data_IF_860806323374
#
_entry.id   IF_860806323374
#
_cell.length_a   1.000
_cell.length_b   1.000
_cell.length_c   1.000
_cell.angle_alpha   90.00
_cell.angle_beta   90.00
_cell.angle_gamma   90.00
#
_symmetry.space_group_name_H-M   'P 1'
#
loop_
_entity.id
_entity.type
_entity.pdbx_description
1 polymer ?
#
# COMPACT_ATOMS: atom_id res chain seq x y z
N UNK A 1 -2.68 -5.67 5.89
CA UNK A 1 -3.03 -4.90 6.31
C UNK A 1 -1.68 -3.98 6.36
N UNK A 2 -1.95 -2.74 5.21
CA UNK A 2 -0.08 -2.37 5.15
C UNK A 2 -0.75 -0.85 5.78
N UNK A 3 0.55 -0.06 6.07
CA UNK A 3 1.00 1.20 6.98
C UNK A 3 1.53 2.39 5.79
N UNK A 4 1.37 3.18 5.22
CA UNK A 4 2.27 3.72 4.80
C UNK A 4 2.67 5.22 5.98
N UNK A 5 3.71 5.43 5.89
CA UNK A 5 3.62 6.50 7.23
C UNK A 5 4.57 7.45 6.56
N UNK A 6 4.44 8.68 7.14
CA UNK A 6 5.40 9.53 7.12
C UNK A 6 6.47 9.55 8.09
N UNK A 7 7.63 9.18 7.44
CA UNK A 7 9.08 9.21 8.18
C UNK A 7 9.48 10.16 9.24
N UNK A 8 9.32 11.51 8.25
CA UNK A 8 9.78 12.94 8.98
C UNK A 8 8.58 13.24 9.99
N UNK A 9 7.62 12.81 9.51
CA UNK A 9 6.70 12.85 11.11
C UNK A 9 5.75 12.38 11.77
N UNK A 10 6.50 10.81 11.49
CA UNK A 10 6.37 9.97 12.28
C UNK A 10 4.70 9.30 12.65
N UNK A 11 3.64 10.03 11.74
CA UNK A 11 2.35 9.96 11.76
C UNK A 11 1.89 8.68 10.43
N UNK A 12 1.23 8.00 10.37
CA UNK A 12 -0.10 7.44 9.46
C UNK A 12 -0.31 7.98 8.47
N UNK A 13 -0.02 7.44 7.40
CA UNK A 13 -0.44 9.17 6.26
C UNK A 13 -2.02 7.92 5.56
N UNK A 14 -1.94 6.70 5.54
CA UNK A 14 -2.70 5.89 4.95
C UNK A 14 -2.61 4.18 5.38
N UNK A 15 -4.07 3.54 5.55
CA UNK A 15 -4.19 2.10 5.28
C UNK A 15 -4.42 1.90 4.34
N UNK A 16 -3.78 0.83 4.28
CA UNK A 16 -4.61 0.31 2.85
C UNK A 16 -5.25 -1.72 3.33
N UNK A 17 -6.42 -1.40 3.43
CA UNK A 17 -7.50 -2.81 3.70
C UNK A 17 -7.85 -3.19 2.58
N UNK A 18 -7.51 -4.61 2.66
CA UNK A 18 -8.59 -5.48 1.91
C UNK A 18 -7.91 -7.19 1.66
N UNK A 19 -6.13 -7.53 2.20
CA UNK A 19 -5.73 -8.65 2.22
C UNK A 19 -6.58 -9.24 3.36
N UNK A 20 -6.87 -10.73 3.16
CA UNK A 20 -7.63 -11.89 4.04
C UNK A 20 -6.76 -12.12 5.09
N UNK A 21 -5.60 -12.18 4.75
CA UNK A 21 -4.43 -12.74 4.84
C UNK A 21 -3.21 -11.92 5.11
N UNK A 22 -2.00 -12.89 5.75
CA UNK A 22 -0.62 -11.77 5.79
C UNK A 22 -0.12 -11.70 4.35
N UNK A 23 0.61 -10.54 4.11
CA UNK A 23 0.87 -9.89 2.62
C UNK A 23 2.61 -10.21 3.03
N UNK A 24 2.86 -11.42 2.20
CA UNK A 24 4.32 -11.66 1.58
C UNK A 24 5.39 -11.13 1.50
N UNK A 25 4.54 -9.82 0.41
CA UNK A 25 5.33 -9.06 -0.53
C UNK A 25 4.97 -7.46 -0.60
N UNK A 26 5.96 -6.86 -1.00
CA UNK A 26 5.38 -5.35 -1.35
C UNK A 26 6.63 -5.15 -2.42
N UNK A 27 6.22 -4.07 -3.60
CA UNK A 27 7.18 -3.60 -4.23
C UNK A 27 6.33 -2.39 -4.66
N UNK A 28 7.12 -1.09 -4.84
CA UNK A 28 6.93 -0.32 -5.47
C UNK A 28 7.09 0.10 -7.23
N UNK A 29 6.24 0.83 -7.66
CA UNK A 29 6.76 1.32 -9.25
C UNK A 29 7.86 2.32 -9.28
N UNK A 30 8.48 2.18 -10.06
CA UNK A 30 10.06 3.56 -9.89
C UNK A 30 9.40 4.67 -9.89
N UNK A 31 8.13 5.52 -10.09
CA UNK A 31 7.45 6.47 -10.18
C UNK A 31 6.78 6.81 -8.15
N UNK A 32 6.34 5.73 -7.64
CA UNK A 32 5.83 5.56 -6.35
C UNK A 32 4.46 5.68 -6.18
N UNK A 33 4.13 5.61 -7.55
CA UNK A 33 2.33 6.08 -7.95
C UNK A 33 1.72 4.72 -7.71
N UNK A 34 2.20 3.16 -7.73
CA UNK A 34 1.41 2.30 -7.88
C UNK A 34 2.34 1.46 -6.45
N UNK A 35 1.36 0.42 -5.87
CA UNK A 35 1.88 -0.89 -4.83
C UNK A 35 1.21 -1.73 -4.89
N UNK A 36 2.05 -2.65 -5.77
CA UNK A 36 1.61 -4.24 -5.93
C UNK A 36 2.16 -4.80 -4.50
N UNK A 37 0.66 -5.32 -4.07
CA UNK A 37 0.92 -6.42 -2.93
C UNK A 37 0.67 -7.43 -2.83
N UNK A 38 1.45 -8.48 -2.56
CA UNK A 38 1.31 -10.25 -2.47
C UNK A 38 0.40 -10.63 -1.13
N UNK A 39 -0.21 -11.68 -1.50
CA UNK A 39 -0.91 -12.39 0.22
C UNK A 39 -0.72 -13.72 0.16
N UNK A 40 -0.63 -14.21 1.31
CA UNK A 40 -1.23 -15.79 1.72
C UNK A 40 -2.83 -15.70 1.46
N UNK A 41 -3.45 -14.94 1.04
CA UNK A 41 -5.11 -15.15 0.44
C UNK A 41 -5.04 -15.21 -0.98
N UNK A 42 -3.82 -15.76 -1.20
CA UNK A 42 -3.84 -16.33 -2.82
C UNK A 42 -4.19 -15.32 -4.02
N UNK A 43 -4.01 -13.62 -3.85
CA UNK A 43 -4.17 -12.29 -4.25
C UNK A 43 -3.15 -11.89 -4.37
N UNK A 44 -2.76 -11.06 -5.53
CA UNK A 44 -2.07 -9.93 -5.98
C UNK A 44 -2.95 -8.83 -5.82
N UNK A 45 -3.28 -7.63 -5.00
CA UNK A 45 -3.65 -6.48 -5.51
C UNK A 45 -2.68 -4.84 -5.39
N UNK A 46 -3.20 -4.58 -6.55
CA UNK A 46 -2.69 -3.15 -7.06
C UNK A 46 -2.87 -1.87 -6.26
N UNK A 47 -2.61 -1.05 -5.58
CA UNK A 47 -3.01 -0.24 -4.64
C UNK A 47 -2.21 1.17 -5.89
N UNK A 48 -3.12 1.90 -6.06
CA UNK A 48 -3.30 3.78 -6.89
C UNK A 48 -2.87 4.49 -5.47
N UNK A 49 -1.39 5.19 -5.47
CA UNK A 49 -0.94 6.42 -4.19
C UNK A 49 -0.70 7.18 -4.52
N UNK A 50 -1.47 7.60 -5.96
CA UNK A 50 -1.20 9.18 -6.72
C UNK A 50 -2.63 9.76 -5.36
N UNK A 51 -1.56 10.11 -4.35
CA UNK A 51 -2.20 11.59 -3.83
C UNK A 51 -2.77 12.90 -4.31
N UNK A 52 -2.83 12.52 -5.49
CA UNK A 52 -4.18 13.64 -6.14
C UNK A 52 -5.45 13.64 -5.73
N UNK A 53 -5.72 14.38 -4.43
CA UNK A 53 -6.88 14.14 -3.55
C UNK A 53 -8.31 14.60 -4.63
N UNK A 54 -8.77 13.43 -4.42
CA UNK A 54 -10.29 13.38 -4.72
C UNK A 54 -10.90 14.66 -4.11
N UNK A 55 -10.86 15.57 -5.51
CA UNK A 55 -11.26 16.55 -5.57
C UNK A 55 -13.22 16.24 -5.21
#
# INVERSE_FOLDING_TARGET
MIRLWDASLGVALRTLEGHSSGVTALAFSPEGKLLPSASLDRTVRLWDLDLEAAT
#
